data_IF_188629433257
#
_entry.id   IF_188629433257
#
_cell.length_a   1.000
_cell.length_b   1.000
_cell.length_c   1.000
_cell.angle_alpha   90.00
_cell.angle_beta   90.00
_cell.angle_gamma   90.00
#
_symmetry.space_group_name_H-M   'P 1'
#
loop_
_entity.id
_entity.type
_entity.pdbx_description
1 polymer ?
#
# COMPACT_ATOMS: atom_id res chain seq x y z
N UNK A 1 -10.56 2.34 -0.58
CA UNK A 1 -9.31 2.59 0.37
C UNK A 1 -7.82 2.21 -0.83
N UNK A 2 -7.06 3.65 -1.39
CA UNK A 2 -5.69 3.13 -2.42
C UNK A 2 -5.11 2.78 -1.53
N UNK A 3 -4.06 2.26 -2.32
CA UNK A 3 -2.46 1.47 -1.85
C UNK A 3 -1.48 2.39 -0.99
N UNK A 4 -1.82 3.76 -1.98
CA UNK A 4 -1.34 4.86 -0.83
C UNK A 4 -1.96 4.94 0.60
N UNK A 5 -2.98 5.38 0.67
CA UNK A 5 -3.27 4.87 2.17
C UNK A 5 -3.49 3.60 2.99
N UNK A 6 -3.33 3.03 2.47
CA UNK A 6 -2.64 1.54 3.18
C UNK A 6 -1.26 1.74 3.61
N UNK A 7 -0.48 2.38 2.81
CA UNK A 7 0.57 2.90 3.24
C UNK A 7 0.86 3.21 4.28
N UNK A 8 -0.23 4.54 4.39
CA UNK A 8 0.16 5.56 5.88
C UNK A 8 -0.84 5.41 6.91
N UNK A 9 -1.73 3.74 6.51
CA UNK A 9 -2.20 3.16 7.42
C UNK A 9 -1.79 3.69 9.13
N UNK A 10 -0.56 3.79 9.35
CA UNK A 10 -0.12 4.03 11.02
C UNK A 10 -0.63 5.24 11.15
N UNK A 11 -0.76 6.58 10.02
CA UNK A 11 -1.02 7.83 10.83
C UNK A 11 -2.54 7.64 10.75
N UNK A 12 -3.58 7.02 10.94
CA UNK A 12 -5.43 6.76 10.69
C UNK A 12 -5.07 6.60 12.57
N UNK A 13 -6.27 7.44 12.76
CA UNK A 13 -6.51 7.15 14.39
C UNK A 13 -8.14 6.26 14.14
N UNK A 14 -8.34 5.75 12.95
CA UNK A 14 -9.23 5.01 12.93
C UNK A 14 -8.95 3.24 13.23
N UNK A 15 -7.68 2.87 13.65
CA UNK A 15 -6.91 1.77 14.20
C UNK A 15 -6.18 1.87 15.17
N UNK A 16 -6.19 0.50 15.92
CA UNK A 16 -5.73 0.38 16.86
C UNK A 16 -4.45 -0.58 16.29
N UNK A 17 -3.05 -0.77 16.69
CA UNK A 17 -2.34 -1.73 16.03
C UNK A 17 -1.32 -2.01 17.23
N UNK A 18 -0.70 -3.32 16.65
CA UNK A 18 -0.18 -3.97 17.82
C UNK A 18 0.75 -4.91 16.80
N UNK A 19 2.08 -4.78 17.28
CA UNK A 19 3.24 -5.77 16.78
C UNK A 19 2.84 -7.38 17.32
N UNK A 20 2.31 -8.15 16.22
CA UNK A 20 1.48 -9.65 16.69
C UNK A 20 2.91 -10.92 16.10
N UNK A 21 3.80 -10.59 15.87
CA UNK A 21 4.60 -11.30 15.34
C UNK A 21 6.07 -10.79 14.44
N UNK A 22 7.24 -11.84 14.82
CA UNK A 22 8.28 -11.75 14.26
C UNK A 22 8.87 -13.49 13.86
N UNK A 23 8.91 -13.14 12.22
CA UNK A 23 9.18 -14.21 11.72
C UNK A 23 10.33 -14.01 10.18
N UNK A 24 10.63 -14.97 9.72
CA UNK A 24 11.93 -15.45 8.60
C UNK A 24 10.75 -15.71 7.81
N UNK A 25 10.95 -14.53 6.32
CA UNK A 25 10.77 -15.35 5.10
C UNK A 25 12.10 -14.89 4.19
N UNK A 26 12.23 -15.67 3.51
CA UNK A 26 13.65 -15.98 2.46
C UNK A 26 14.66 -15.37 3.14
N UNK A 27 14.97 -15.94 4.32
CA UNK A 27 16.18 -15.20 5.04
C UNK A 27 16.01 -13.68 5.41
N UNK A 28 15.42 -12.83 5.62
CA UNK A 28 14.64 -12.15 5.87
C UNK A 28 13.77 -12.22 7.22
N UNK A 29 14.15 -11.42 8.47
CA UNK A 29 13.46 -11.17 9.81
C UNK A 29 12.70 -10.39 9.35
N UNK A 30 11.60 -10.81 9.48
CA UNK A 30 10.12 -9.62 9.49
C UNK A 30 9.12 -8.97 10.61
N UNK A 31 8.88 -8.25 10.50
CA UNK A 31 8.25 -8.03 11.96
C UNK A 31 6.54 -7.93 11.61
N UNK A 32 5.60 -8.36 12.22
CA UNK A 32 4.60 -7.57 11.71
C UNK A 32 3.58 -6.93 12.60
N UNK A 33 3.17 -6.28 11.81
CA UNK A 33 2.50 -5.16 12.40
C UNK A 33 0.68 -5.02 11.88
N UNK A 34 -0.30 -5.84 13.00
CA UNK A 34 -2.04 -5.65 12.67
C UNK A 34 -2.57 -4.43 13.17
N UNK A 35 -3.28 -3.86 12.50
CA UNK A 35 -4.42 -3.04 12.04
C UNK A 35 -5.36 -3.33 12.34
N UNK A 36 -6.33 -3.16 13.37
CA UNK A 36 -7.57 -3.36 13.60
C UNK A 36 -8.57 -2.06 13.58
N UNK A 37 -9.19 -1.99 12.93
CA UNK A 37 -10.43 -0.84 12.42
C UNK A 37 -11.36 -0.55 14.10
N UNK A 38 -10.91 0.43 14.38
CA UNK A 38 -11.79 0.84 15.59
C UNK A 38 -13.66 1.03 15.51
N UNK A 39 -13.96 1.28 14.24
CA UNK A 39 -14.72 1.16 13.62
C UNK A 39 -15.70 -0.55 13.91
N UNK A 40 -16.81 -1.29 14.26
CA UNK A 40 -17.36 -2.21 14.55
C UNK A 40 -17.91 -3.04 13.20
N UNK A 41 -18.53 -1.65 12.22
CA UNK A 41 -19.13 -2.26 11.23
C UNK A 41 -18.20 -2.34 9.42
N UNK A 42 -17.07 -1.63 9.94
CA UNK A 42 -16.06 -1.82 8.63
C UNK A 42 -15.95 -3.22 8.24
N UNK A 43 -15.65 -3.15 6.43
CA UNK A 43 -15.29 -3.86 6.16
C UNK A 43 -14.24 -4.82 6.08
N UNK A 44 -13.38 -4.21 6.86
CA UNK A 44 -12.05 -4.72 6.62
C UNK A 44 -12.28 -5.20 8.26
N UNK A 45 -11.85 -6.43 8.81
CA UNK A 45 -11.45 -7.50 9.68
C UNK A 45 -10.39 -6.90 10.05
N UNK A 46 -8.76 -6.62 9.44
CA UNK A 46 -7.33 -6.64 10.20
C UNK A 46 -6.63 -5.56 8.61
N UNK A 47 -5.68 -5.36 9.11
CA UNK A 47 -5.02 -5.45 7.98
C UNK A 47 -3.18 -5.62 8.84
N UNK A 48 -2.19 -5.97 7.82
CA UNK A 48 -1.35 -6.53 8.43
C UNK A 48 0.09 -6.03 7.57
N UNK A 49 0.92 -5.65 8.38
CA UNK A 49 1.94 -4.85 7.25
C UNK A 49 3.20 -5.89 7.74
N UNK A 50 3.80 -6.09 7.10
CA UNK A 50 5.20 -6.66 7.44
C UNK A 50 6.51 -5.97 6.63
N UNK A 51 7.20 -5.83 7.91
CA UNK A 51 8.58 -4.50 7.93
C UNK A 51 9.69 -5.62 8.20
N UNK A 52 10.62 -4.88 7.14
CA UNK A 52 11.95 -5.81 7.11
C UNK A 52 12.70 -4.96 8.62
N UNK A 53 13.12 -5.79 9.65
CA UNK A 53 14.08 -4.95 10.73
C UNK A 53 14.74 -4.34 10.22
N UNK A 54 15.63 -4.92 8.99
CA UNK A 54 17.42 -4.40 9.33
C UNK A 54 17.06 -3.04 8.68
N UNK A 55 16.25 -2.91 7.71
CA UNK A 55 16.18 -1.21 7.00
C UNK A 55 15.00 -0.64 7.42
N UNK A 56 13.73 -1.08 7.87
CA UNK A 56 12.74 -0.56 8.42
C UNK A 56 11.81 -0.42 7.23
N UNK A 57 12.41 -0.84 6.02
CA UNK A 57 11.49 -1.09 4.90
C UNK A 57 10.34 -1.88 4.57
N UNK A 58 9.06 -1.54 4.80
CA UNK A 58 8.10 -2.42 4.39
C UNK A 58 7.63 -3.26 3.03
N UNK A 59 7.75 -4.31 3.39
CA UNK A 59 7.72 -5.55 2.23
C UNK A 59 6.23 -6.09 1.61
N UNK A 60 5.61 -6.01 2.76
CA UNK A 60 4.23 -6.77 2.22
C UNK A 60 3.41 -5.91 3.20
N UNK A 61 1.82 -5.77 2.50
CA UNK A 61 0.64 -5.58 3.18
C UNK A 61 -0.94 -6.59 2.51
N UNK A 62 -1.28 -6.78 3.92
CA UNK A 62 -2.26 -7.97 3.61
C UNK A 62 -3.54 -7.79 4.25
N UNK A 63 -4.57 -7.39 3.32
CA UNK A 63 -5.81 -6.87 3.85
C UNK A 63 -6.53 -8.28 3.81
N UNK A 64 -7.46 -8.01 5.51
CA UNK A 64 -8.42 -9.72 5.36
C UNK A 64 -9.68 -8.24 5.89
N UNK A 65 -10.65 -9.24 4.80
CA UNK A 65 -12.22 -8.31 4.30
C UNK A 65 -13.38 -9.44 4.98
N UNK A 66 -13.90 -8.90 5.80
CA UNK A 66 -15.29 -9.57 6.36
C UNK A 66 -15.75 -10.58 5.45
N UNK A 67 -16.06 -10.35 4.39
CA UNK A 67 -16.37 -11.22 2.99
C UNK A 67 -15.69 -12.95 3.38
N UNK A 68 -14.44 -12.27 3.94
CA UNK A 68 -13.41 -13.74 3.55
C UNK A 68 -12.63 -13.52 2.43
N UNK A 69 -12.67 -12.04 1.88
CA UNK A 69 -11.50 -11.86 0.51
C UNK A 69 -10.05 -11.73 1.36
N UNK A 70 -9.23 -11.82 0.77
CA UNK A 70 -7.71 -11.68 1.08
C UNK A 70 -7.19 -10.90 0.16
N UNK A 71 -6.55 -9.86 0.47
CA UNK A 71 -5.89 -8.87 -0.26
C UNK A 71 -4.38 -8.90 -0.22
N UNK A 72 -2.89 -9.13 -0.83
CA UNK A 72 -1.87 -9.10 -1.21
C UNK A 72 -0.70 -8.14 -1.32
N UNK A 73 -0.32 -7.03 -0.89
CA UNK A 73 0.50 -5.90 -1.85
C UNK A 73 1.99 -6.61 -1.60
N UNK A 74 2.71 -6.66 -2.44
CA UNK A 74 4.07 -7.13 -2.20
C UNK A 74 5.25 -5.92 -2.77
N UNK A 75 5.97 -5.64 -1.69
CA UNK A 75 7.03 -4.43 -2.00
C UNK A 75 8.34 -5.25 -2.72
N UNK A 76 8.97 -5.54 -3.95
CA UNK A 76 9.76 -6.43 -4.63
C UNK A 76 10.97 -5.32 -4.21
N UNK A 77 11.28 -3.70 -5.23
CA UNK A 77 12.15 -3.04 -5.41
C UNK A 77 11.88 -1.75 -4.88
N UNK A 78 12.17 -1.38 -4.03
CA UNK A 78 11.79 0.35 -4.04
C UNK A 78 13.06 0.89 -4.15
N UNK A 79 13.03 2.21 -4.62
CA UNK A 79 14.25 3.36 -4.94
C UNK A 79 13.65 4.67 -4.62
N UNK A 80 14.09 4.64 -3.17
CA UNK A 80 13.84 6.45 -2.71
C UNK A 80 14.55 7.42 -3.10
N UNK A 81 14.25 8.38 -3.42
CA UNK A 81 14.46 9.87 -3.23
C UNK A 81 15.22 9.82 -5.36
N UNK A 82 14.18 9.17 -5.92
CA UNK A 82 14.71 9.74 -7.31
C UNK A 82 14.43 11.23 -8.07
N UNK A 83 14.85 11.67 -8.24
CA UNK A 83 14.45 12.63 -9.28
C UNK A 83 13.65 12.11 -10.58
N UNK A 84 12.46 12.93 -10.45
CA UNK A 84 11.80 12.56 -12.02
C UNK A 84 11.09 14.42 -12.68
N UNK A 85 11.74 14.05 -13.69
CA UNK A 85 11.04 15.06 -14.68
C UNK A 85 9.71 15.24 -14.35
N UNK A 86 8.93 16.62 -14.49
CA UNK A 86 7.70 16.59 -14.15
C UNK A 86 6.76 16.24 -15.36
N UNK A 87 7.03 16.30 -16.56
CA UNK A 87 6.53 16.02 -17.66
C UNK A 87 6.02 14.41 -17.54
N UNK A 88 6.84 13.68 -16.63
CA UNK A 88 6.37 12.22 -16.48
C UNK A 88 4.92 12.15 -15.69
N UNK A 89 4.73 12.90 -15.17
CA UNK A 89 3.02 13.08 -14.64
C UNK A 89 2.42 13.64 -15.36
N UNK A 90 2.85 14.24 -16.60
CA UNK A 90 1.36 14.17 -17.74
C UNK A 90 1.29 13.66 -18.76
N UNK A 91 0.19 13.49 -19.47
CA UNK A 91 0.01 12.58 -20.40
C UNK A 91 0.43 13.57 -21.65
N UNK A 92 1.70 13.22 -22.32
CA UNK A 92 2.33 13.06 -23.85
C UNK A 92 1.55 13.43 -24.62
N UNK A 93 0.65 13.87 -25.75
CA UNK A 93 -0.23 13.25 -26.62
C UNK A 93 0.78 12.63 -27.94
N UNK A 94 2.29 13.33 -28.08
CA UNK A 94 3.09 13.18 -29.47
C UNK A 94 3.70 12.04 -28.99
N UNK A 95 4.07 11.83 -27.72
CA UNK A 95 4.78 10.56 -27.64
C UNK A 95 3.56 9.52 -27.72
N UNK A 96 2.44 9.51 -27.73
CA UNK A 96 1.35 8.21 -27.99
C UNK A 96 0.57 8.30 -29.46
N UNK A 97 1.21 8.28 -30.77
CA UNK A 97 0.70 8.23 -32.21
C UNK A 97 -0.56 6.94 -31.81
N UNK A 98 -1.50 7.76 -32.63
CA UNK A 98 -2.92 6.60 -33.07
C UNK A 98 -4.14 6.50 -31.66
N UNK A 99 -3.34 7.06 -30.35
CA UNK A 99 -4.76 6.87 -29.23
C UNK A 99 -5.33 8.10 -29.84
N UNK A 100 -6.96 7.85 -29.28
CA UNK A 100 -7.86 8.60 -29.11
C UNK A 100 -8.09 9.17 -27.63
N UNK A 101 -7.65 10.67 -27.60
CA UNK A 101 -7.87 11.22 -26.33
C UNK A 101 -9.59 11.66 -26.38
N UNK A 102 -10.14 11.90 -25.49
CA UNK A 102 -11.30 11.70 -24.78
C UNK A 102 -11.10 12.86 -23.19
N UNK A 103 -11.72 14.05 -23.42
CA UNK A 103 -11.79 14.40 -22.18
C UNK A 103 -12.89 14.60 -21.24
N UNK A 104 -12.86 14.21 -20.23
CA UNK A 104 -14.03 13.70 -19.37
C UNK A 104 -14.39 14.60 -18.18
N UNK A 105 -13.55 15.87 -18.29
CA UNK A 105 -13.77 16.62 -17.00
C UNK A 105 -14.99 17.56 -17.41
N UNK A 106 -15.68 17.93 -16.20
CA UNK A 106 -16.29 18.60 -16.00
C UNK A 106 -16.90 20.07 -15.42
N UNK A 107 -16.82 21.22 -16.93
CA UNK A 107 -16.30 22.49 -16.03
C UNK A 107 -17.33 23.04 -14.84
#
# INVERSE_FOLDING_TARGET
>A
MSPKDMLRIYESNEYIYAITDVKTENGKKLTEIEFKPLDRDSEYIKMRISINRKDNIMKKIAIFVRDGSKYTVSLENIESNKTYDEKIFAFDKAAHPGVHVEDLRID
#
